data_IF_838688942009
#
_entry.id   IF_838688942009
#
_cell.length_a   1.000
_cell.length_b   1.000
_cell.length_c   1.000
_cell.angle_alpha   90.00
_cell.angle_beta   90.00
_cell.angle_gamma   90.00
#
_symmetry.space_group_name_H-M   'P 1'
#
loop_
_entity.id
_entity.type
_entity.pdbx_description
1 polymer ?
#
# COMPACT_ATOMS: atom_id res chain seq x y z
N UNK A 1 -0.06 2.13 -7.40
CA UNK A 1 -0.11 1.36 -6.01
C UNK A 1 1.35 -0.16 -5.45
N UNK A 2 1.38 0.05 -4.50
CA UNK A 2 3.05 -0.73 -3.94
C UNK A 2 3.00 -1.70 -3.58
N UNK A 3 3.55 -2.41 -3.45
CA UNK A 3 3.54 -3.68 -2.54
C UNK A 3 3.42 -3.30 -1.21
N UNK A 4 2.65 -4.00 -0.12
CA UNK A 4 2.03 -3.67 1.33
C UNK A 4 3.53 -4.66 1.73
N UNK A 5 4.66 -4.12 1.31
CA UNK A 5 5.72 -5.26 1.90
C UNK A 5 6.30 -5.05 3.04
N UNK A 6 5.80 -4.11 3.81
CA UNK A 6 5.78 -3.53 5.31
C UNK A 6 5.15 -4.81 6.26
N UNK A 7 4.09 -5.12 5.38
CA UNK A 7 2.79 -5.76 5.73
C UNK A 7 1.62 -4.70 6.44
N UNK A 8 1.91 -3.00 6.57
CA UNK A 8 1.33 -2.50 7.20
C UNK A 8 -0.24 -1.74 5.98
N UNK A 9 -1.16 -2.50 7.18
CA UNK A 9 -2.48 -1.80 6.48
C UNK A 9 -2.49 -0.44 6.09
N UNK A 10 -1.57 0.56 6.64
CA UNK A 10 -1.62 1.89 6.32
C UNK A 10 -1.94 2.13 4.64
N UNK A 11 -0.57 1.23 4.14
CA UNK A 11 -0.14 0.81 2.22
C UNK A 11 -1.55 1.00 1.55
N UNK A 12 -2.77 0.24 2.67
CA UNK A 12 -4.35 0.02 1.55
C UNK A 12 -5.12 1.36 1.60
N UNK A 13 -5.03 2.14 2.43
CA UNK A 13 -5.72 3.11 2.35
C UNK A 13 -5.59 4.16 1.41
N UNK A 14 -5.61 3.47 -0.11
CA UNK A 14 -6.04 4.41 -0.97
C UNK A 14 -7.18 3.53 -1.64
N UNK A 15 -7.26 2.70 -1.66
CA UNK A 15 -8.41 2.07 -1.85
C UNK A 15 -10.17 2.05 -1.40
N UNK A 16 -10.32 2.37 0.15
CA UNK A 16 -11.00 2.03 0.72
C UNK A 16 -12.05 3.68 1.53
N UNK A 17 -10.85 4.52 1.58
CA UNK A 17 -11.17 5.99 2.01
C UNK A 17 -12.18 6.64 0.94
N UNK A 18 -13.05 7.57 1.09
CA UNK A 18 -13.55 8.38 0.04
C UNK A 18 -12.76 9.20 -0.85
N UNK A 19 -11.85 9.76 0.03
CA UNK A 19 -10.48 10.83 -1.05
C UNK A 19 -10.15 9.62 -1.43
N UNK A 20 -10.00 8.32 -1.55
CA UNK A 20 -8.96 7.38 -1.97
C UNK A 20 -9.07 7.55 -3.66
N UNK A 21 -7.86 7.53 -4.50
CA UNK A 21 -8.10 7.93 -5.82
C UNK A 21 -8.41 6.97 -6.53
N UNK A 22 -8.92 5.55 -6.23
CA UNK A 22 -8.98 4.23 -6.57
C UNK A 22 -10.25 3.99 -6.08
N UNK A 23 -10.96 4.43 -4.94
CA UNK A 23 -12.26 4.36 -4.20
C UNK A 23 -13.31 3.93 -5.02
N UNK A 24 -14.08 2.98 -4.62
CA UNK A 24 -15.30 2.62 -5.67
C UNK A 24 -16.45 2.52 -4.86
N UNK A 25 -16.28 3.31 -3.74
CA UNK A 25 -17.67 3.31 -2.68
C UNK A 25 -16.92 4.26 -1.42
N UNK A 26 -17.80 5.27 -1.36
CA UNK A 26 -17.50 6.36 0.00
C UNK A 26 -18.22 5.47 1.09
N UNK A 27 -17.54 5.46 2.29
CA UNK A 27 -18.21 4.99 3.59
C UNK A 27 -17.76 6.01 4.46
N UNK A 28 -18.27 6.87 4.90
CA UNK A 28 -18.14 8.42 6.32
C UNK A 28 -17.55 7.41 7.56
N UNK A 29 -18.25 6.25 7.76
CA UNK A 29 -17.89 5.76 8.92
C UNK A 29 -16.21 4.75 8.21
N UNK A 30 -15.92 4.70 7.95
CA UNK A 30 -14.58 4.30 7.09
C UNK A 30 -13.76 5.09 7.70
N UNK A 31 -14.21 6.49 6.99
CA UNK A 31 -13.15 7.26 6.95
C UNK A 31 -12.91 8.02 8.50
N UNK A 32 -13.97 8.00 8.94
CA UNK A 32 -13.38 8.26 10.65
C UNK A 32 -12.92 7.73 11.13
N UNK A 33 -12.90 6.51 10.95
CA UNK A 33 -11.83 5.04 11.63
C UNK A 33 -10.40 5.57 11.25
N UNK A 34 -10.43 5.94 10.02
CA UNK A 34 -8.93 6.32 9.23
C UNK A 34 -8.35 7.64 10.34
N UNK A 35 -9.33 8.76 10.00
CA UNK A 35 -8.96 10.32 10.58
C UNK A 35 -8.51 9.93 12.04
N UNK A 36 -8.91 8.58 12.60
CA UNK A 36 -8.84 8.67 14.27
C UNK A 36 -7.18 8.09 14.01
N UNK A 37 -7.21 7.01 13.80
CA UNK A 37 -6.16 6.07 13.53
C UNK A 37 -4.34 6.58 12.70
N UNK A 38 -4.81 7.76 12.14
CA UNK A 38 -3.67 8.84 11.91
C UNK A 38 -3.32 9.08 13.17
N UNK A 39 -4.17 9.77 13.79
CA UNK A 39 -3.15 10.31 14.93
C UNK A 39 -2.89 9.64 15.97
N UNK A 40 -2.89 8.45 15.92
CA UNK A 40 -2.13 7.25 16.62
C UNK A 40 -0.54 6.91 16.23
N UNK A 41 0.42 6.28 17.03
CA UNK A 41 1.55 5.83 16.92
C UNK A 41 1.92 4.33 17.58
N UNK A 42 3.08 3.20 17.07
CA UNK A 42 3.21 2.52 17.74
C UNK A 42 2.11 1.19 17.29
N UNK A 43 1.69 0.84 18.59
CA UNK A 43 1.03 -0.36 19.03
C UNK A 43 -0.48 0.17 19.14
N UNK A 44 -0.78 1.39 19.80
CA UNK A 44 -2.27 1.86 19.72
C UNK A 44 -2.21 1.97 18.05
N UNK A 45 -1.63 2.71 17.01
CA UNK A 45 -1.46 2.92 15.80
C UNK A 45 -1.85 1.28 14.87
N UNK A 46 -1.41 0.37 15.17
CA UNK A 46 -1.31 -1.15 14.94
C UNK A 46 -2.87 -1.62 14.88
N UNK A 47 -3.05 -1.57 16.55
CA UNK A 47 -4.52 -2.07 16.57
C UNK A 47 -5.67 -1.75 16.09
N UNK A 48 -5.47 -0.25 15.93
CA UNK A 48 -6.62 0.77 14.78
C UNK A 48 -6.60 0.42 14.12
N UNK A 49 -5.11 0.01 12.82
CA UNK A 49 -5.34 -0.58 11.49
C UNK A 49 -5.72 -1.54 11.42
N UNK A 50 -5.57 -3.05 12.65
CA UNK A 50 -6.12 -3.98 12.20
C UNK A 50 -7.78 -4.00 12.62
N UNK A 51 -8.34 -3.16 12.94
CA UNK A 51 -9.95 -3.05 13.12
C UNK A 51 -10.31 -2.58 11.81
N UNK A 52 -9.69 -1.42 11.19
CA UNK A 52 -10.07 -0.44 10.01
C UNK A 52 -9.83 -2.49 8.88
N UNK A 53 -9.31 -2.93 9.15
CA UNK A 53 -9.11 -4.40 8.42
C UNK A 53 -10.40 -5.02 8.53
N UNK A 54 -10.57 -5.58 9.43
CA UNK A 54 -11.56 -6.21 10.05
C UNK A 54 -12.79 -5.81 9.60
N UNK A 55 -12.82 -4.58 10.05
CA UNK A 55 -14.29 -3.73 9.61
C UNK A 55 -14.28 -3.69 7.95
N UNK A 56 -13.30 -3.65 7.22
CA UNK A 56 -13.19 -3.80 5.57
C UNK A 56 -13.59 -4.61 4.73
N UNK A 57 -13.13 -6.30 5.63
CA UNK A 57 -13.54 -7.41 5.41
C UNK A 57 -14.77 -7.71 5.82
N UNK A 58 -15.82 -7.14 6.26
CA UNK A 58 -17.02 -7.55 6.58
C UNK A 58 -18.22 -7.00 5.69
N UNK A 59 -17.56 -5.65 5.00
CA UNK A 59 -18.23 -4.85 3.86
C UNK A 59 -18.19 -5.74 2.64
N UNK A 60 -17.50 -6.58 2.18
CA UNK A 60 -17.50 -7.50 0.94
C UNK A 60 -17.16 -6.45 -0.11
N UNK A 61 -17.03 -5.05 -0.46
CA UNK A 61 -17.23 -4.20 -1.77
C UNK A 61 -15.78 -4.18 -2.38
N UNK A 62 -14.68 -4.34 -1.62
CA UNK A 62 -13.37 -4.12 -2.16
C UNK A 62 -12.69 -5.40 -1.40
N UNK A 63 -12.25 -6.44 -2.35
CA UNK A 63 -12.19 -8.00 -2.25
C UNK A 63 -10.49 -7.97 -2.37
N UNK A 64 -9.35 -8.17 -1.16
CA UNK A 64 -8.23 -7.86 -1.86
C UNK A 64 -7.84 -8.99 -2.42
N UNK A 65 -7.18 -9.64 -3.71
CA UNK A 65 -6.88 -10.83 -4.14
C UNK A 65 -5.53 -11.23 -3.74
N UNK A 66 -4.54 -10.09 -3.54
CA UNK A 66 -2.88 -10.14 -3.26
C UNK A 66 -1.86 -9.12 -3.74
N UNK A 67 -0.85 -9.04 -3.62
CA UNK A 67 -0.44 -7.75 -3.61
C UNK A 67 0.60 -8.20 -4.88
N UNK A 68 1.00 -7.29 -5.96
CA UNK A 68 1.51 -7.84 -7.07
C UNK A 68 2.95 -7.95 -6.92
N UNK A 69 3.51 -9.33 -6.87
CA UNK A 69 5.14 -9.06 -7.55
C UNK A 69 5.80 -8.21 -8.48
N UNK A 70 6.87 -7.95 -8.77
CA UNK A 70 7.17 -6.95 -9.46
C UNK A 70 8.81 -7.75 -9.66
N UNK A 71 8.36 -8.27 -11.41
CA UNK A 71 9.71 -8.72 -11.93
C UNK A 71 9.90 -7.65 -13.15
N UNK A 72 11.27 -7.29 -12.93
CA UNK A 72 11.75 -6.75 -14.07
C UNK A 72 13.36 -7.49 -15.05
N UNK A 73 13.31 -7.14 -16.28
CA UNK A 73 14.41 -7.83 -17.28
C UNK A 73 15.43 -6.28 -17.29
N UNK A 74 16.71 -6.77 -17.40
CA UNK A 74 17.57 -6.16 -17.30
C UNK A 74 18.64 -6.37 -18.47
N UNK A 75 18.94 -5.21 -19.13
CA UNK A 75 19.80 -5.66 -20.52
C UNK A 75 21.58 -5.52 -19.84
N UNK A 76 22.28 -6.13 -20.30
CA UNK A 76 23.57 -6.56 -19.90
C UNK A 76 24.25 -4.97 -19.78
N UNK A 77 25.21 -5.16 -18.27
CA UNK A 77 25.91 -4.34 -18.42
C UNK A 77 24.85 -3.13 -17.47
N UNK A 78 24.13 -2.87 -17.81
CA UNK A 78 23.04 -2.24 -16.31
C UNK A 78 22.65 -2.73 -15.14
N UNK A 79 23.25 -2.12 -13.95
CA UNK A 79 23.32 -2.87 -12.70
C UNK A 79 22.40 -1.86 -12.10
N UNK A 80 21.60 -2.47 -11.44
CA UNK A 80 20.11 -1.87 -10.82
C UNK A 80 19.75 -2.58 -9.86
N UNK A 81 19.17 -2.19 -8.74
CA UNK A 81 18.86 -3.18 -7.80
C UNK A 81 17.00 -2.75 -7.76
N UNK A 82 16.40 -3.53 -7.64
CA UNK A 82 14.91 -3.35 -7.61
C UNK A 82 14.93 -2.58 -6.56
N UNK A 83 13.80 -1.63 -5.96
CA UNK A 83 12.65 -0.82 -4.84
C UNK A 83 11.86 -2.11 -4.64
N UNK A 84 11.36 -2.23 -3.42
CA UNK A 84 10.72 -2.18 -2.70
C UNK A 84 9.15 -1.74 -2.99
N UNK A 85 9.76 -0.78 -3.28
CA UNK A 85 7.89 0.45 -3.33
C UNK A 85 7.91 0.70 -5.37
N UNK A 86 8.69 -0.37 -5.94
CA UNK A 86 8.51 -0.28 -7.43
C UNK A 86 8.66 0.62 -8.14
N UNK A 87 9.44 1.90 -7.40
CA UNK A 87 9.43 3.28 -8.63
C UNK A 87 11.01 3.00 -9.23
N UNK A 88 11.08 2.94 -10.12
CA UNK A 88 11.90 3.23 -10.83
C UNK A 88 12.72 4.52 -11.17
N UNK A 89 14.06 4.28 -10.47
CA UNK A 89 14.59 5.86 -10.42
C UNK A 89 16.02 5.65 -11.66
N UNK A 90 16.07 6.31 -12.41
CA UNK A 90 17.46 6.44 -13.32
C UNK A 90 19.08 6.67 -12.60
N UNK A 91 18.79 7.28 -11.35
CA UNK A 91 19.34 7.91 -10.36
C UNK A 91 20.22 6.80 -9.97
N UNK A 92 19.70 5.66 -9.37
CA UNK A 92 20.25 4.64 -9.04
C UNK A 92 20.87 3.70 -9.72
N UNK A 93 20.79 3.79 -11.07
CA UNK A 93 21.47 2.51 -11.84
C UNK A 93 22.92 3.57 -12.42
N UNK A 94 23.52 2.32 -12.61
CA UNK A 94 24.80 2.17 -13.23
C UNK A 94 25.05 1.54 -14.43
N UNK A 95 25.71 2.02 -15.66
CA UNK A 95 26.56 1.02 -16.77
C UNK A 95 27.86 0.77 -16.50
N UNK A 96 28.17 -0.75 -16.94
CA UNK A 96 29.69 -1.38 -16.89
C UNK A 96 29.61 -1.86 -18.28
N UNK A 97 30.83 -1.81 -19.12
CA UNK A 97 31.43 -2.36 -20.32
C UNK A 97 31.78 -3.60 -20.50
#
# INVERSE_FOLDING_TARGET
QHGNELMDYAASQGYYPCIGVVSAYCNPEYDEMVDAAQQLAGDERDEALQELAAYVHDLYYIVPVGYPLFYFGLVDGINWNPRMDGFILIKEMTFSS
#
